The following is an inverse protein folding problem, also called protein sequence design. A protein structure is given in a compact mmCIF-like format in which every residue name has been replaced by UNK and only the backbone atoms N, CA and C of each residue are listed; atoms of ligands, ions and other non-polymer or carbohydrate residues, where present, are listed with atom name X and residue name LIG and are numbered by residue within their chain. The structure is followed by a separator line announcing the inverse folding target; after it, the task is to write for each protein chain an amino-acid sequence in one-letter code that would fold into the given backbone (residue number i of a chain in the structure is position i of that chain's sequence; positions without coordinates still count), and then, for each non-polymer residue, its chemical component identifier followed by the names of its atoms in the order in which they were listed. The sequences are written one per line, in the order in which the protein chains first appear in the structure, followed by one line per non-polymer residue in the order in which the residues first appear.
data_IF_394874380171
#
_entry.id   IF_394874380171
#
_cell.length_a   1.000
_cell.length_b   1.000
_cell.length_c   1.000
_cell.angle_alpha   90.00
_cell.angle_beta   90.00
_cell.angle_gamma   90.00
#
_symmetry.space_group_name_H-M   'P 1'
#
loop_
_entity.id
_entity.type
_entity.pdbx_description
1 polymer ?
#
# COMPACT_ATOMS: atom_id res chain seq x y z
N UNK A 1 -46.42 5.44 -3.98
CA UNK A 1 -45.04 5.85 -4.55
C UNK A 1 -44.08 5.88 -3.61
N UNK A 2 -43.09 4.88 -3.71
CA UNK A 2 -41.94 5.18 -2.81
C UNK A 2 -40.84 6.11 -3.53
N UNK A 3 -39.94 6.99 -3.06
CA UNK A 3 -38.93 7.50 -3.11
C UNK A 3 -38.27 6.83 -4.01
N UNK A 4 -38.05 6.89 -5.66
CA UNK A 4 -36.57 6.63 -5.92
C UNK A 4 -35.15 6.54 -5.31
N UNK A 5 -34.34 6.50 -5.13
CA UNK A 5 -33.06 6.22 -4.53
C UNK A 5 -32.64 6.41 -5.84
N UNK A 6 -31.88 7.62 -6.53
CA UNK A 6 -30.88 8.25 -6.73
C UNK A 6 -29.32 7.90 -6.70
N UNK A 7 -29.06 6.42 -7.34
CA UNK A 7 -27.53 6.00 -7.52
C UNK A 7 -27.22 5.10 -6.76
N UNK A 8 -27.76 3.70 -7.77
CA UNK A 8 -27.09 2.63 -7.32
C UNK A 8 -26.07 2.74 -8.79
N UNK A 9 -24.78 2.67 -7.75
CA UNK A 9 -23.63 2.04 -8.55
C UNK A 9 -23.25 0.39 -8.62
N UNK A 10 -23.23 -0.24 -9.15
CA UNK A 10 -23.76 -1.70 -8.98
C UNK A 10 -22.11 -2.00 -8.31
N UNK A 11 -21.96 -2.64 -7.00
CA UNK A 11 -21.23 -3.27 -6.77
C UNK A 11 -19.71 -3.45 -7.22
N UNK A 12 -18.62 -3.19 -6.92
CA UNK A 12 -16.97 -3.39 -7.46
C UNK A 12 -16.97 -3.95 -6.44
N UNK A 13 -17.53 -5.65 -6.44
CA UNK A 13 -16.85 -6.53 -5.78
C UNK A 13 -15.96 -6.43 -5.15
N UNK A 14 -15.40 -6.77 -3.84
CA UNK A 14 -13.64 -6.90 -4.31
C UNK A 14 -12.75 -8.01 -4.41
N UNK A 15 -11.99 -8.66 -5.12
CA UNK A 15 -12.05 -9.44 -5.45
C UNK A 15 -10.68 -10.50 -4.52
N UNK A 16 -10.93 -11.57 -4.06
CA UNK A 16 -9.71 -11.81 -2.90
C UNK A 16 -9.00 -13.62 -4.00
N UNK A 17 -8.07 -13.31 -3.68
CA UNK A 17 -7.20 -12.90 -3.04
C UNK A 17 -6.55 -11.17 -3.38
N UNK A 18 -5.86 -10.02 -2.41
CA UNK A 18 -5.65 -9.33 -2.78
C UNK A 18 -4.51 -9.03 -2.24
N UNK A 19 -3.73 -8.11 -2.37
CA UNK A 19 -2.45 -7.22 -1.82
C UNK A 19 -2.94 -5.65 -1.67
N UNK A 20 -2.99 -5.39 -0.81
CA UNK A 20 -3.14 -4.02 -0.34
C UNK A 20 -1.77 -3.33 0.03
N UNK A 21 -1.46 -2.00 -0.63
CA UNK A 21 -0.42 -1.35 -0.41
C UNK A 21 -0.54 -0.01 0.70
N UNK A 22 -0.34 0.60 1.33
CA UNK A 22 -0.63 1.71 2.14
C UNK A 22 0.40 2.63 1.99
N UNK A 23 1.24 3.61 1.54
CA UNK A 23 2.02 4.49 1.34
C UNK A 23 2.50 4.63 2.63
N UNK A 24 3.50 5.11 2.84
CA UNK A 24 4.34 5.35 4.15
C UNK A 24 5.06 6.83 4.26
N UNK A 25 5.42 7.03 2.71
CA UNK A 25 6.16 8.25 2.71
C UNK A 25 5.67 8.88 1.28
N UNK A 26 3.91 9.05 0.63
CA UNK A 26 3.77 9.91 0.16
C UNK A 26 3.79 9.85 -1.38
N UNK A 27 4.56 8.47 -1.36
CA UNK A 27 4.95 8.66 -3.16
C UNK A 27 3.93 7.71 -4.18
N UNK A 28 2.71 7.50 -3.22
CA UNK A 28 2.00 7.04 -4.43
C UNK A 28 0.36 7.03 -3.37
N UNK A 29 -0.55 6.65 -4.46
CA UNK A 29 -1.85 6.56 -4.00
C UNK A 29 -2.11 4.95 -3.27
N UNK A 30 -3.10 4.76 -2.02
CA UNK A 30 -3.18 3.12 -1.76
C UNK A 30 -3.13 2.36 -3.02
N UNK A 31 -2.95 1.20 -2.73
CA UNK A 31 -3.11 0.18 -4.28
C UNK A 31 -3.52 -1.11 -3.48
N UNK A 32 -5.02 -1.41 -4.06
CA UNK A 32 -5.29 -2.41 -4.10
C UNK A 32 -5.19 -3.40 -5.04
N UNK A 33 -4.29 -4.41 -5.23
CA UNK A 33 -4.02 -5.73 -6.41
C UNK A 33 -4.39 -6.29 -6.58
N UNK A 34 -5.31 -7.05 -6.83
CA UNK A 34 -6.18 -8.45 -7.02
C UNK A 34 -4.87 -9.64 -7.72
N UNK A 35 -5.44 -10.93 -6.66
CA UNK A 35 -4.05 -11.60 -7.45
C UNK A 35 -4.60 -12.88 -7.42
N UNK A 36 -5.81 -12.67 -8.19
CA UNK A 36 -6.39 -13.92 -8.73
C UNK A 36 -6.03 -14.60 -9.62
N UNK A 37 -6.72 -16.03 -10.31
CA UNK A 37 -6.05 -17.10 -11.07
C UNK A 37 -4.67 -17.83 -11.27
N UNK A 38 -4.09 -17.15 -9.93
CA UNK A 38 -2.44 -17.90 -10.11
C UNK A 38 -1.78 -16.90 -11.13
N UNK A 39 -1.84 -15.77 -10.92
CA UNK A 39 -1.51 -14.31 -12.33
C UNK A 39 -0.58 -13.94 -11.02
N UNK A 40 1.05 -14.04 -11.81
CA UNK A 40 2.02 -12.93 -11.39
C UNK A 40 2.16 -11.54 -11.51
N UNK A 41 1.47 -10.92 -10.39
CA UNK A 41 1.05 -9.66 -11.06
C UNK A 41 2.78 -8.67 -11.23
N UNK A 42 2.94 -8.26 -12.09
CA UNK A 42 4.55 -7.18 -11.96
C UNK A 42 4.51 -5.84 -11.13
N UNK A 43 5.05 -5.96 -10.59
CA UNK A 43 5.40 -4.37 -9.53
C UNK A 43 6.51 -3.44 -10.15
N UNK A 44 6.28 -2.48 -10.83
CA UNK A 44 7.69 -1.88 -11.41
C UNK A 44 7.09 -0.45 -12.06
N UNK A 45 7.74 0.09 -12.71
CA UNK A 45 7.62 1.54 -13.22
C UNK A 45 6.90 1.20 -14.63
N UNK A 46 6.15 2.27 -15.12
CA UNK A 46 5.30 2.55 -16.74
C UNK A 46 6.62 3.04 -17.56
N UNK A 47 6.73 2.50 -19.02
CA UNK A 47 7.31 3.09 -19.53
C UNK A 47 6.71 3.76 -20.78
N UNK A 48 6.74 5.03 -21.08
CA UNK A 48 5.72 5.17 -22.75
C UNK A 48 5.94 4.84 -24.07
N UNK A 49 6.58 3.34 -24.12
CA UNK A 49 6.27 2.87 -24.95
C UNK A 49 4.92 1.78 -25.08
N UNK A 50 3.96 1.07 -24.35
CA UNK A 50 3.15 1.15 -24.07
C UNK A 50 2.03 1.78 -23.44
N UNK A 51 1.18 2.72 -24.62
CA UNK A 51 0.75 4.20 -24.12
C UNK A 51 -0.68 3.71 -23.40
N UNK A 52 -0.72 2.29 -22.79
CA UNK A 52 -1.97 1.95 -21.79
C UNK A 52 -1.91 1.51 -19.93
N UNK A 53 -0.36 1.63 -20.07
CA UNK A 53 -0.44 1.50 -18.83
C UNK A 53 -0.75 2.29 -17.65
N UNK A 54 -0.98 2.94 -17.02
CA UNK A 54 -1.61 4.33 -16.29
C UNK A 54 -1.31 3.67 -14.67
N UNK A 55 -0.14 4.21 -13.69
CA UNK A 55 -0.22 3.46 -12.58
C UNK A 55 -1.89 3.96 -11.73
N UNK A 56 -2.57 3.12 -11.30
CA UNK A 56 -3.87 2.93 -10.85
C UNK A 56 -3.56 2.22 -9.65
N UNK A 57 -4.88 2.72 -8.76
CA UNK A 57 -5.11 1.82 -7.41
C UNK A 57 -5.23 0.40 -7.40
N UNK A 58 -5.81 -0.10 -8.83
CA UNK A 58 -5.38 -1.56 -9.31
C UNK A 58 -4.45 -2.61 -9.55
N UNK A 59 -3.43 -1.55 -10.17
CA UNK A 59 -2.33 -2.12 -10.74
C UNK A 59 -0.76 -1.92 -9.86
N UNK A 60 0.10 -2.91 -10.06
CA UNK A 60 1.32 -2.87 -9.37
C UNK A 60 2.51 -1.74 -10.25
N UNK A 61 2.09 -0.96 -10.70
CA UNK A 61 2.48 0.21 -11.36
C UNK A 61 2.69 1.31 -10.63
N UNK A 62 4.19 1.91 -10.52
CA UNK A 62 4.76 2.95 -9.63
C UNK A 62 5.13 3.85 -10.48
N UNK A 63 4.44 5.66 -10.41
CA UNK A 63 5.15 7.11 -10.85
C UNK A 63 6.50 6.91 -10.32
N UNK A 64 7.59 5.98 -10.20
CA UNK A 64 8.41 6.47 -9.38
C UNK A 64 9.87 6.13 -10.15
N UNK A 65 11.28 6.80 -10.53
CA UNK A 65 12.30 6.60 -10.98
C UNK A 65 13.12 5.85 -10.36
N UNK A 66 13.02 5.76 -9.68
CA UNK A 66 14.05 4.82 -8.22
C UNK A 66 13.64 3.00 -8.50
N UNK A 67 12.32 3.01 -9.03
CA UNK A 67 11.54 1.52 -9.38
C UNK A 67 12.24 1.48 -10.82
N UNK A 68 12.39 0.10 -11.03
CA UNK A 68 12.74 -0.47 -12.33
C UNK A 68 11.25 -0.90 -12.95
N UNK A 69 11.51 -1.00 -14.41
CA UNK A 69 10.35 -1.07 -15.39
C UNK A 69 9.64 -2.53 -15.13
N UNK A 70 10.36 -3.62 -14.90
CA UNK A 70 10.15 -4.78 -14.25
C UNK A 70 10.98 -5.09 -12.85
N UNK A 71 10.36 -4.59 -11.44
CA UNK A 71 11.22 -4.38 -10.29
C UNK A 71 11.13 -5.53 -9.32
N UNK A 72 9.87 -6.20 -9.30
CA UNK A 72 9.11 -6.78 -8.28
C UNK A 72 8.17 -7.57 -9.16
N UNK A 73 8.01 -8.80 -8.58
CA UNK A 73 6.30 -9.97 -9.38
C UNK A 73 5.76 -10.26 -7.57
N UNK A 74 4.48 -10.18 -7.66
CA UNK A 74 3.45 -10.57 -6.69
C UNK A 74 2.41 -11.33 -6.97
N UNK A 75 2.46 -12.88 -6.26
CA UNK A 75 1.70 -13.63 -6.76
C UNK A 75 0.72 -13.90 -5.52
N UNK A 76 -0.45 -14.86 -5.14
CA UNK A 76 -0.63 -15.65 -4.32
C UNK A 76 -0.34 -17.31 -4.98
N UNK A 77 -0.07 -17.91 -3.58
CA UNK A 77 -0.08 -19.14 -3.98
C UNK A 77 -0.56 -19.89 -2.51
N UNK A 78 -1.39 -21.01 -2.72
CA UNK A 78 -1.71 -22.17 -1.43
C UNK A 78 -2.00 -21.04 -0.64
N UNK A 79 -2.78 -19.78 -0.53
CA UNK A 79 -3.14 -19.32 0.40
C UNK A 79 -2.35 -18.28 0.94
N UNK A 80 -1.25 -17.58 0.58
CA UNK A 80 -0.06 -16.72 0.82
C UNK A 80 0.33 -16.27 -0.41
N UNK A 81 0.26 -14.90 0.13
CA UNK A 81 0.97 -13.77 -1.13
C UNK A 81 2.40 -13.92 -1.08
N UNK A 82 3.42 -14.10 -2.09
CA UNK A 82 4.48 -13.77 -2.65
C UNK A 82 4.81 -12.74 -2.60
N UNK A 83 6.11 -12.18 -2.77
CA UNK A 83 6.91 -11.34 -3.52
C UNK A 83 8.22 -12.30 -4.07
N UNK A 84 8.93 -11.73 -5.10
CA UNK A 84 10.20 -11.82 -4.95
C UNK A 84 10.90 -10.74 -6.29
N UNK A 85 12.16 -10.40 -5.98
CA UNK A 85 12.62 -9.56 -6.96
C UNK A 85 13.08 -9.68 -8.13
N UNK A 86 12.74 -9.48 -9.19
CA UNK A 86 12.98 -9.45 -10.79
C UNK A 86 14.61 -8.78 -11.46
N UNK A 87 15.53 -9.15 -10.54
CA UNK A 87 16.38 -8.42 -10.84
C UNK A 87 16.98 -6.46 -10.96
N UNK A 88 16.21 -6.13 -9.51
CA UNK A 88 15.98 -4.58 -9.66
C UNK A 88 17.21 -4.02 -9.49
N UNK A 89 17.41 -2.86 -10.26
CA UNK A 89 18.37 -1.99 -9.92
C UNK A 89 19.07 -1.36 -8.93
N UNK A 90 17.76 -1.19 -7.84
CA UNK A 90 17.92 -0.05 -6.84
C UNK A 90 17.62 -1.28 -5.64
N UNK A 91 17.00 -2.60 -6.09
CA UNK A 91 16.65 -3.84 -5.11
C UNK A 91 15.22 -3.58 -4.40
N UNK A 92 14.67 -4.18 -4.09
CA UNK A 92 13.85 -4.30 -3.22
C UNK A 92 13.68 -5.14 -1.46
N UNK A 93 13.14 -4.17 -0.81
CA UNK A 93 13.58 -4.65 0.59
C UNK A 93 12.06 -4.21 1.33
N UNK A 94 12.21 -5.60 2.89
CA UNK A 94 11.19 -5.64 2.87
C UNK A 94 11.99 -5.86 4.78
N UNK A 95 11.14 -5.13 5.61
CA UNK A 95 11.11 -4.98 6.38
C UNK A 95 12.81 -4.39 6.92
N UNK A 96 12.75 -3.54 5.80
CA UNK A 96 14.35 -3.24 5.67
C UNK A 96 15.50 -3.83 5.14
N UNK A 97 15.46 -5.15 5.29
CA UNK A 97 16.14 -6.27 5.05
C UNK A 97 16.34 -6.31 3.22
N UNK A 98 17.22 -6.33 2.38
CA UNK A 98 16.89 -6.93 1.06
C UNK A 98 17.07 -7.78 0.89
N UNK A 99 16.44 -7.70 -0.37
CA UNK A 99 16.08 -9.54 -1.17
C UNK A 99 17.03 -10.46 -1.86
N UNK A 100 17.80 -9.40 -2.70
CA UNK A 100 18.65 -10.14 -3.35
C UNK A 100 19.90 -8.76 -3.15
N UNK A 101 21.09 -9.56 -3.64
CA UNK A 101 22.12 -8.65 -4.37
C UNK A 101 21.81 -7.73 -5.49
N UNK A 102 22.69 -6.51 -5.85
CA UNK A 102 22.39 -6.15 -6.98
C UNK A 102 22.54 -6.51 -8.38
N UNK A 103 21.17 -6.08 -8.90
CA UNK A 103 20.92 -7.14 -10.47
C UNK A 103 20.57 -8.78 -10.20
N UNK A 104 20.50 -9.41 -9.22
CA UNK A 104 20.07 -10.75 -8.71
C UNK A 104 18.78 -10.71 -8.55
N UNK A 105 17.84 -12.13 -9.17
CA UNK A 105 16.61 -12.17 -8.59
C UNK A 105 16.70 -12.92 -7.43
N UNK A 106 15.54 -12.23 -6.16
CA UNK A 106 15.95 -13.18 -5.34
C UNK A 106 14.62 -14.22 -4.98
N UNK A 107 14.90 -15.06 -4.00
CA UNK A 107 14.00 -16.16 -3.78
C UNK A 107 12.63 -15.94 -3.32
N UNK A 108 11.53 -16.24 -3.39
CA UNK A 108 10.30 -15.78 -2.98
C UNK A 108 10.07 -15.79 -1.67
N UNK A 109 9.96 -14.03 -1.08
CA UNK A 109 9.35 -14.08 0.45
C UNK A 109 8.08 -14.02 0.67
N UNK A 110 7.74 -14.55 1.54
CA UNK A 110 6.31 -14.45 1.86
C UNK A 110 5.96 -13.41 2.64
N UNK A 111 4.83 -12.52 1.89
CA UNK A 111 4.40 -11.30 2.88
C UNK A 111 3.77 -11.66 3.67
N UNK A 112 3.47 -11.03 4.87
CA UNK A 112 2.46 -10.72 6.11
C UNK A 112 2.30 -9.55 6.59
N UNK A 113 1.10 -9.68 7.07
CA UNK A 113 0.01 -8.34 7.24
C UNK A 113 1.34 -7.28 8.05
N UNK A 114 1.36 -6.29 7.79
CA UNK A 114 2.05 -4.90 8.05
C UNK A 114 3.68 -5.23 8.10
N UNK A 115 4.08 -5.92 6.80
CA UNK A 115 5.04 -5.90 6.56
C UNK A 115 5.35 -4.41 5.68
N UNK A 116 6.82 -4.06 5.73
CA UNK A 116 7.01 -2.84 5.00
C UNK A 116 7.97 -3.22 3.82
N UNK A 117 7.35 -3.26 2.75
CA UNK A 117 8.00 -3.20 1.47
C UNK A 117 8.20 -1.71 1.30
N UNK A 118 9.57 -2.33 0.34
CA UNK A 118 10.59 -0.51 0.14
C UNK A 118 10.98 -0.91 -1.34
N UNK A 119 10.64 -0.38 -2.52
CA UNK A 119 10.84 -0.52 -3.67
C UNK A 119 12.60 0.57 -3.87
N UNK A 120 13.35 0.61 -4.09
CA UNK A 120 14.04 1.50 -4.76
C UNK A 120 14.86 2.26 -3.35
N UNK A 121 15.82 3.15 -3.62
CA UNK A 121 16.49 4.06 -2.22
C UNK A 121 16.13 5.37 -2.95
N UNK A 122 16.27 6.09 -2.02
CA UNK A 122 16.58 7.39 -1.68
C UNK A 122 17.81 8.61 -2.73
N UNK A 123 17.13 8.78 -3.53
CA UNK A 123 18.38 9.49 -4.80
C UNK A 123 18.53 11.12 -4.00
N UNK A 124 20.07 10.96 -3.87
CA UNK A 124 20.09 12.62 -2.81
C UNK A 124 20.71 13.61 -4.00
N UNK A 125 20.76 14.57 -4.31
CA UNK A 125 21.26 15.54 -4.97
C UNK A 125 22.47 15.80 -4.92
N UNK A 126 23.43 16.83 -5.80
CA UNK A 126 24.61 16.73 -5.31
C UNK A 126 24.89 17.83 -4.19
N UNK A 127 24.01 18.42 -3.69
CA UNK A 127 24.31 19.16 -2.46
C UNK A 127 24.15 18.21 -1.15
N UNK A 128 23.88 16.84 -1.53
CA UNK A 128 23.97 16.45 -0.39
C UNK A 128 22.45 16.82 0.24
N UNK A 129 21.85 17.33 0.34
CA UNK A 129 20.06 17.43 0.97
C UNK A 129 19.11 17.58 0.46
N UNK A 130 19.47 17.46 -0.67
CA UNK A 130 17.74 17.50 -1.56
C UNK A 130 17.76 15.93 -1.81
N UNK A 131 16.87 15.37 -1.09
CA UNK A 131 16.32 13.92 -2.22
C UNK A 131 15.69 14.56 -3.65
N UNK A 132 16.08 13.83 -4.57
CA UNK A 132 15.73 14.04 -6.35
C UNK A 132 14.17 13.16 -6.21
N UNK A 133 14.64 12.08 -5.56
CA UNK A 133 13.86 10.91 -5.91
C UNK A 133 13.50 10.52 -4.91
N UNK A 134 12.43 9.86 -4.12
CA UNK A 134 12.45 9.22 -2.72
C UNK A 134 11.86 7.71 -3.07
N UNK A 135 12.65 6.78 -2.57
CA UNK A 135 12.08 5.36 -2.58
C UNK A 135 10.86 5.21 -1.88
N UNK A 136 10.08 4.00 -3.19
CA UNK A 136 8.93 3.38 -2.46
C UNK A 136 8.49 2.90 -1.27
N UNK A 137 7.67 3.54 -0.49
CA UNK A 137 7.76 2.62 0.92
C UNK A 137 6.42 2.43 1.33
N UNK A 138 5.55 0.93 1.34
CA UNK A 138 3.97 0.62 1.84
C UNK A 138 4.44 -0.31 2.88
N UNK A 139 3.73 -0.36 3.58
CA UNK A 139 3.08 -1.28 4.49
C UNK A 139 2.08 -1.96 3.59
N UNK A 140 2.40 -3.34 3.67
CA UNK A 140 1.45 -4.76 3.46
C UNK A 140 0.09 -4.66 4.00
N UNK A 141 -1.07 -5.05 3.31
CA UNK A 141 -2.09 -6.25 4.26
C UNK A 141 -2.30 -7.45 3.26
N UNK A 142 -2.33 -8.03 3.28
CA UNK A 142 -2.74 -9.44 3.07
C UNK A 142 -4.45 -9.71 3.09
N UNK A 143 -4.58 -9.53 1.95
CA UNK A 143 -6.77 -9.85 2.11
C UNK A 143 -7.23 -11.32 1.64
N UNK A 144 -6.99 -11.47 1.77
CA UNK A 144 -8.52 -13.30 1.95
C UNK A 144 -9.57 -13.62 1.80
N UNK A 145 -10.34 -12.58 2.67
CA UNK A 145 -11.87 -12.30 2.84
C UNK A 145 -12.09 -10.81 2.89
N UNK A 146 -13.95 -10.67 2.92
CA UNK A 146 -14.22 -9.71 2.90
C UNK A 146 -14.73 -8.90 4.25
N UNK A 147 -13.86 -9.74 5.69
CA UNK A 147 -13.49 -9.76 6.77
C UNK A 147 -12.28 -8.61 6.71
N UNK A 148 -11.39 -9.38 6.14
CA UNK A 148 -9.92 -8.73 6.41
C UNK A 148 -10.12 -7.39 5.54
N UNK A 149 -10.72 -7.21 4.76
CA UNK A 149 -10.92 -6.24 4.13
C UNK A 149 -11.66 -4.67 4.75
N UNK A 150 -12.54 -5.27 5.39
CA UNK A 150 -13.03 -4.30 6.33
C UNK A 150 -12.09 -3.99 7.76
N UNK A 151 -11.48 -4.84 8.29
CA UNK A 151 -10.26 -5.10 9.06
C UNK A 151 -8.87 -4.00 8.17
N UNK A 152 -8.77 -4.34 6.98
CA UNK A 152 -7.47 -3.27 6.49
C UNK A 152 -8.68 -1.48 6.34
N UNK A 153 -9.45 -1.38 5.94
CA UNK A 153 -9.68 -0.33 5.56
C UNK A 153 -10.41 0.17 7.52
N UNK A 154 -10.39 -0.49 8.32
CA UNK A 154 -10.91 0.58 9.59
C UNK A 154 -9.26 0.98 10.01
N UNK A 155 -8.16 -0.19 9.93
CA UNK A 155 -7.06 -0.02 10.60
C UNK A 155 -6.33 1.52 9.81
N UNK A 156 -6.75 1.27 8.55
CA UNK A 156 -6.26 2.34 7.62
C UNK A 156 -6.32 3.60 8.19
N UNK A 157 -7.67 3.64 8.48
CA UNK A 157 -8.35 4.59 9.10
C UNK A 157 -8.29 5.93 10.43
N UNK A 158 -7.96 4.82 11.20
CA UNK A 158 -7.63 4.84 12.44
C UNK A 158 -6.29 5.25 12.65
N UNK A 159 -5.02 4.78 11.99
CA UNK A 159 -3.68 5.36 12.00
C UNK A 159 -3.63 6.79 11.29
N UNK A 160 -4.86 6.98 10.53
CA UNK A 160 -4.74 8.34 9.97
C UNK A 160 -5.62 9.30 10.89
N UNK A 161 -6.20 9.41 11.56
CA UNK A 161 -7.01 10.40 12.75
C UNK A 161 -5.40 10.04 13.74
N UNK A 162 -5.26 9.18 14.26
CA UNK A 162 -3.77 9.14 15.31
C UNK A 162 -2.40 10.19 14.30
N UNK A 163 -2.26 10.23 13.29
CA UNK A 163 -1.54 11.28 12.76
C UNK A 163 -1.69 12.02 12.90
N UNK A 164 -2.74 12.63 12.48
CA UNK A 164 -3.54 14.18 12.79
C UNK A 164 -3.57 14.81 13.93
N UNK A 165 -4.02 13.86 15.23
CA UNK A 165 -3.23 14.36 16.13
C UNK A 165 -2.24 14.33 16.87
N UNK A 166 -1.67 13.69 16.28
CA UNK A 166 -0.06 13.60 16.62
C UNK A 166 0.72 15.12 15.89
N UNK A 167 -0.11 15.66 14.69
CA UNK A 167 0.96 16.69 14.20
C UNK A 167 -0.12 17.96 14.74
N UNK A 168 -1.15 18.12 15.36
CA UNK A 168 -2.12 19.07 16.07
C UNK A 168 -1.29 19.48 17.60
N UNK A 169 -0.48 18.66 18.12
CA UNK A 169 0.01 18.46 19.31
C UNK A 169 1.12 19.69 19.66
N UNK A 170 1.39 20.38 18.96
CA UNK A 170 2.55 21.42 19.06
C UNK A 170 1.78 22.66 20.55
N UNK A 171 2.32 22.66 21.00
CA UNK A 171 1.90 23.54 22.03
C UNK A 171 0.50 24.18 22.79
N UNK A 172 0.63 23.56 23.84
CA UNK A 172 -0.95 23.40 25.11
C UNK A 172 0.03 23.54 26.22
N UNK A 173 0.12 24.41 26.97
CA UNK A 173 0.42 24.56 28.40
C UNK A 173 0.03 23.36 29.40
N UNK A 174 0.71 22.85 30.45
CA UNK A 174 0.29 22.07 30.84
C UNK A 174 -0.66 22.61 32.08
N UNK A 175 -2.08 22.30 31.53
CA UNK A 175 -3.35 22.74 32.81
C UNK A 175 -4.72 22.34 31.75
N UNK A 176 -5.19 21.20 31.44
CA UNK A 176 -5.86 20.44 31.81
C UNK A 176 -6.12 19.20 31.30
N UNK A 177 -6.04 18.16 32.29
CA UNK A 177 -6.59 16.78 32.65
C UNK A 177 -8.43 17.33 32.59
N UNK A 178 -8.94 17.25 31.50
CA UNK A 178 -10.71 17.26 31.78
C UNK A 178 -11.22 16.19 31.11
N UNK A 179 -11.72 15.15 31.51
CA UNK A 179 -12.55 14.19 30.97
C UNK A 179 -13.78 14.71 30.40
N UNK A 180 -14.20 14.84 29.18
CA UNK A 180 -15.36 15.10 28.36
C UNK A 180 -15.49 13.65 27.58
N UNK A 181 -16.48 12.87 27.90
CA UNK A 181 -17.08 11.79 27.24
C UNK A 181 -17.54 12.14 26.17
N UNK A 182 -17.15 11.35 24.68
CA UNK A 182 -18.38 11.41 23.58
C UNK A 182 -17.39 10.63 22.96
N UNK A 183 -18.43 9.16 22.93
CA UNK A 183 -18.08 8.25 22.44
C UNK A 183 -18.89 8.75 20.64
N UNK A 184 -18.47 8.22 19.78
CA UNK A 184 -19.48 7.79 18.82
C UNK A 184 -20.27 6.62 18.04
N UNK A 185 -21.18 6.63 18.67
CA UNK A 185 -22.20 5.69 18.32
C UNK A 185 -21.85 4.83 17.13
N UNK A 186 -21.49 3.70 16.57
CA UNK A 186 -21.41 3.06 15.33
C UNK A 186 -22.23 2.11 15.49
N UNK A 187 -23.86 1.76 15.47
CA UNK A 187 -24.77 0.29 15.41
C UNK A 187 -24.28 -0.30 14.82
N UNK A 188 -24.22 -1.34 14.89
CA UNK A 188 -24.19 -2.66 15.02
C UNK A 188 -25.50 -2.79 14.01
N UNK A 189 -25.63 -2.87 12.77
CA UNK A 189 -26.76 -3.41 12.17
C UNK A 189 -26.17 -5.00 11.53
N UNK A 190 -26.48 -5.63 11.73
CA UNK A 190 -26.25 -7.17 11.69
C UNK A 190 -27.62 -7.53 11.41
N UNK A 191 -27.74 -8.34 10.17
CA UNK A 191 -29.05 -8.74 9.16
C UNK A 191 -28.66 -9.90 8.63
#
# INVERSE_FOLDING_TARGET
MAPTQPFSSPHVHPSYPSLYLYPLNDTFIPKHISLHNDQRVTIGRDTKKTKTIIPGERNGYFDSKVVSRQHAEIWEDSGKIYIKDVKSSNGTFINGERLSSEGVESEPFELENHDIVQFGIDIIGEDNKTTICHKVEARVTCVFTNEDAHFAALSCWLEGELQKTRQTGTVADSSALSLTNNQPAISLVMA
#
